data_IF_996132168807
#
_entry.id   IF_996132168807
#
_cell.length_a   1.000
_cell.length_b   1.000
_cell.length_c   1.000
_cell.angle_alpha   90.00
_cell.angle_beta   90.00
_cell.angle_gamma   90.00
#
_symmetry.space_group_name_H-M   'P 1'
#
loop_
_entity.id
_entity.type
_entity.pdbx_description
1 polymer ?
#
# COMPACT_ATOMS: atom_id res chain seq x y z
N UNK A 1 -15.50 -52.03 -27.43
CA UNK A 1 -14.94 -50.53 -27.28
C UNK A 1 -15.40 -50.01 -26.19
N UNK A 2 -14.45 -50.30 -25.04
CA UNK A 2 -14.65 -50.29 -23.80
C UNK A 2 -13.96 -49.08 -23.12
N UNK A 3 -14.67 -48.28 -22.29
CA UNK A 3 -14.37 -46.58 -21.70
C UNK A 3 -13.34 -46.72 -20.30
N UNK A 4 -12.20 -45.73 -21.33
CA UNK A 4 -11.02 -45.45 -20.10
C UNK A 4 -11.99 -44.72 -19.34
N UNK A 5 -12.42 -45.16 -17.66
CA UNK A 5 -12.45 -44.31 -16.37
C UNK A 5 -11.38 -44.71 -15.77
N UNK A 6 -10.81 -43.75 -15.56
CA UNK A 6 -9.70 -42.99 -14.30
C UNK A 6 -9.71 -44.05 -13.14
N UNK A 7 -8.28 -44.57 -12.96
CA UNK A 7 -7.69 -44.40 -11.77
C UNK A 7 -7.15 -43.58 -10.55
N UNK A 8 -8.25 -42.51 -9.98
CA UNK A 8 -7.69 -41.88 -8.60
C UNK A 8 -7.27 -43.27 -8.15
N UNK A 9 -6.49 -43.30 -7.60
CA UNK A 9 -5.57 -44.17 -6.38
C UNK A 9 -5.51 -43.24 -4.97
N UNK A 10 -6.29 -43.37 -4.16
CA UNK A 10 -6.95 -42.66 -3.23
C UNK A 10 -6.61 -43.94 -1.98
N UNK A 11 -5.08 -43.78 -1.35
CA UNK A 11 -4.74 -44.83 -0.25
C UNK A 11 -5.83 -44.52 0.42
N UNK A 12 -6.69 -45.14 1.17
CA UNK A 12 -7.49 -45.13 2.75
C UNK A 12 -6.70 -45.53 3.67
N UNK A 13 -5.94 -45.13 4.42
CA UNK A 13 -5.50 -44.87 5.65
C UNK A 13 -6.69 -44.98 6.84
N UNK A 14 -6.93 -46.00 7.16
CA UNK A 14 -7.79 -46.14 8.23
C UNK A 14 -7.35 -45.78 9.57
N UNK A 15 -7.49 -44.59 10.09
CA UNK A 15 -7.21 -44.36 11.42
C UNK A 15 -8.60 -44.25 11.97
N UNK A 16 -8.94 -45.03 13.40
CA UNK A 16 -10.06 -45.16 14.08
C UNK A 16 -10.62 -43.29 14.22
N UNK A 17 -11.38 -43.05 13.51
CA UNK A 17 -12.36 -41.75 14.49
C UNK A 17 -13.71 -42.59 14.57
N UNK A 18 -13.48 -42.90 16.03
CA UNK A 18 -15.06 -42.69 16.50
C UNK A 18 -15.72 -40.87 16.40
N UNK A 19 -16.44 -40.93 15.29
CA UNK A 19 -17.33 -39.63 15.37
C UNK A 19 -17.80 -39.69 14.41
N UNK A 20 -19.15 -39.94 14.21
CA UNK A 20 -20.29 -40.27 13.04
C UNK A 20 -20.39 -38.79 12.44
N UNK A 21 -19.55 -38.33 11.49
CA UNK A 21 -19.87 -36.50 10.81
C UNK A 21 -20.67 -36.75 9.72
N UNK A 22 -21.92 -36.90 9.53
CA UNK A 22 -22.71 -36.35 8.23
C UNK A 22 -22.54 -34.62 7.85
N UNK A 23 -21.62 -34.16 6.47
CA UNK A 23 -21.60 -33.03 6.28
C UNK A 23 -21.52 -33.01 4.75
N UNK A 24 -22.77 -32.22 4.51
CA UNK A 24 -22.60 -31.93 2.91
C UNK A 24 -22.29 -31.04 2.74
N UNK A 25 -21.48 -30.63 1.92
CA UNK A 25 -20.37 -29.54 1.05
C UNK A 25 -21.82 -28.58 0.52
N UNK A 26 -21.66 -27.61 0.71
CA UNK A 26 -22.60 -26.52 -0.21
C UNK A 26 -21.26 -25.31 0.11
N UNK A 27 -21.72 -24.64 -1.05
CA UNK A 27 -20.82 -23.33 -1.68
C UNK A 27 -20.87 -22.55 -0.79
N UNK A 28 -19.43 -21.99 -0.55
CA UNK A 28 -19.06 -20.36 0.22
C UNK A 28 -19.25 -19.75 1.21
N UNK A 29 -18.53 -18.61 1.90
CA UNK A 29 -18.40 -18.06 2.78
C UNK A 29 -17.50 -18.57 4.13
N UNK A 30 -16.55 -18.60 3.86
CA UNK A 30 -15.79 -18.22 5.60
C UNK A 30 -15.02 -16.82 6.19
N UNK A 31 -16.27 -16.73 6.48
CA UNK A 31 -16.06 -15.30 7.72
C UNK A 31 -15.28 -15.59 9.06
N UNK A 32 -13.75 -15.88 9.19
CA UNK A 32 -12.96 -16.64 10.31
C UNK A 32 -12.42 -14.64 11.04
N UNK A 33 -13.30 -14.70 11.94
CA UNK A 33 -12.31 -13.65 12.91
C UNK A 33 -11.37 -14.84 13.75
N UNK A 34 -9.74 -14.52 13.28
CA UNK A 34 -8.88 -15.21 14.54
C UNK A 34 -8.11 -14.29 15.53
N UNK A 35 -8.66 -14.79 16.43
CA UNK A 35 -7.97 -14.59 17.89
C UNK A 35 -7.57 -15.59 18.18
N UNK A 36 -6.04 -16.07 18.42
CA UNK A 36 -5.43 -17.16 18.87
C UNK A 36 -3.86 -16.77 18.71
N UNK A 37 -3.04 -16.65 19.77
CA UNK A 37 -1.83 -17.04 19.85
C UNK A 37 -1.10 -18.46 19.27
N UNK A 38 -0.67 -18.54 17.94
CA UNK A 38 -0.62 -19.32 17.88
C UNK A 38 1.07 -19.70 17.38
N UNK A 39 2.08 -20.06 18.32
CA UNK A 39 3.17 -20.41 18.26
C UNK A 39 3.20 -21.78 16.81
N UNK A 40 3.43 -21.55 15.58
CA UNK A 40 3.54 -22.34 14.66
C UNK A 40 5.19 -22.49 13.86
N UNK A 41 5.43 -23.56 13.84
CA UNK A 41 6.39 -24.16 12.90
C UNK A 41 6.66 -23.26 11.23
N UNK A 42 7.57 -22.82 10.76
CA UNK A 42 7.43 -22.30 9.42
C UNK A 42 8.12 -23.04 8.94
N UNK A 43 7.35 -24.15 8.10
CA UNK A 43 7.44 -25.31 6.57
C UNK A 43 7.41 -24.12 5.45
N UNK A 44 8.51 -23.74 5.27
CA UNK A 44 8.53 -22.79 3.88
C UNK A 44 8.37 -23.83 2.38
N UNK A 45 7.21 -23.30 2.14
CA UNK A 45 7.01 -23.84 0.28
C UNK A 45 7.52 -22.84 -0.39
N UNK A 46 8.62 -22.55 -1.28
CA UNK A 46 9.19 -21.51 -1.67
C UNK A 46 7.99 -21.36 -3.19
N UNK A 47 7.29 -20.17 -2.98
CA UNK A 47 6.34 -19.67 -3.94
C UNK A 47 7.26 -18.57 -4.38
N UNK A 48 8.22 -18.74 -5.55
CA UNK A 48 8.73 -17.53 -6.44
C UNK A 48 7.61 -18.20 -7.42
N UNK A 49 6.87 -16.77 -7.64
CA UNK A 49 6.19 -16.36 -9.01
C UNK A 49 5.50 -15.11 -9.03
N UNK A 50 5.94 -14.45 -9.34
CA UNK A 50 5.72 -13.19 -9.72
C UNK A 50 4.46 -12.03 -9.32
N UNK A 51 4.61 -11.66 -8.29
CA UNK A 51 3.85 -10.62 -6.94
C UNK A 51 4.08 -9.11 -7.20
N UNK A 52 4.47 -9.19 -8.84
CA UNK A 52 5.01 -7.32 -9.26
C UNK A 52 3.63 -6.99 -9.25
N UNK A 53 3.20 -6.86 -10.46
CA UNK A 53 1.91 -6.26 -11.37
C UNK A 53 0.94 -6.10 -11.02
N UNK A 54 0.28 -7.29 -9.71
CA UNK A 54 -0.83 -6.90 -9.46
C UNK A 54 -0.95 -6.44 -7.99
N UNK A 55 -0.03 -6.31 -6.92
CA UNK A 55 0.34 -5.32 -6.00
C UNK A 55 0.31 -3.92 -6.85
N UNK A 56 1.31 -3.74 -8.06
CA UNK A 56 1.50 -2.18 -8.05
C UNK A 56 0.21 -1.68 -8.40
N UNK A 57 -0.73 -2.38 -9.36
CA UNK A 57 -1.96 -1.83 -10.07
C UNK A 57 -2.99 -2.12 -8.89
N UNK A 58 -2.68 -2.45 -7.55
CA UNK A 58 -4.06 -1.99 -6.51
C UNK A 58 -3.16 -1.19 -5.96
N UNK A 59 -2.02 -0.88 -5.53
CA UNK A 59 -1.56 0.29 -5.11
C UNK A 59 -1.80 1.54 -5.56
N UNK A 60 -1.74 1.36 -6.79
CA UNK A 60 -1.96 2.22 -7.52
C UNK A 60 -3.77 2.88 -7.38
N UNK A 61 -4.24 2.25 -7.27
CA UNK A 61 -5.65 2.49 -6.67
C UNK A 61 -5.94 3.92 -5.94
N UNK A 62 -5.32 3.48 -4.76
CA UNK A 62 -5.28 4.94 -3.50
C UNK A 62 -3.94 5.85 -3.59
N UNK A 63 -3.27 6.06 -4.91
CA UNK A 63 -2.49 7.27 -5.15
C UNK A 63 -2.52 7.70 -6.54
N UNK A 64 -3.09 9.15 -6.23
CA UNK A 64 -3.47 9.93 -7.44
C UNK A 64 -2.40 10.60 -7.76
N UNK A 65 -1.87 10.92 -8.80
CA UNK A 65 -1.06 11.29 -9.28
C UNK A 65 -1.21 13.23 -9.67
N UNK A 66 -0.58 14.21 -9.92
CA UNK A 66 -0.83 15.36 -9.89
C UNK A 66 0.01 15.66 -11.09
N UNK A 67 -0.50 16.38 -12.26
CA UNK A 67 -0.09 16.90 -13.33
C UNK A 67 -0.40 18.81 -13.63
N UNK A 68 -1.48 19.13 -12.98
CA UNK A 68 -1.97 20.80 -13.42
C UNK A 68 -1.68 21.08 -11.89
N UNK A 69 -2.24 22.77 -12.18
CA UNK A 69 -2.14 23.60 -10.73
C UNK A 69 -3.19 23.54 -10.11
N UNK A 70 -4.35 23.30 -10.80
CA UNK A 70 -5.89 22.91 -10.08
C UNK A 70 -6.15 21.76 -9.22
N UNK A 71 -5.30 20.61 -9.64
CA UNK A 71 -4.93 19.42 -8.79
C UNK A 71 -4.05 19.43 -7.38
N UNK A 72 -3.20 20.74 -7.43
CA UNK A 72 -2.61 20.74 -6.19
C UNK A 72 -3.43 22.00 -5.37
N UNK A 73 -4.17 22.77 -5.70
CA UNK A 73 -5.08 23.48 -5.26
C UNK A 73 -6.40 22.47 -4.60
N UNK A 74 -6.77 21.72 -5.11
CA UNK A 74 -7.70 20.67 -4.66
C UNK A 74 -6.68 19.82 -3.31
N UNK A 75 -5.26 19.43 -3.58
CA UNK A 75 -4.57 19.16 -2.49
C UNK A 75 -4.74 20.13 -1.44
N UNK A 76 -4.66 21.15 -1.45
CA UNK A 76 -4.54 22.38 -0.36
C UNK A 76 -6.12 22.17 0.35
N UNK A 77 -6.68 22.37 -0.77
CA UNK A 77 -8.43 22.36 -0.30
C UNK A 77 -8.82 20.93 0.47
N UNK A 78 -8.15 19.83 -0.02
CA UNK A 78 -8.26 18.26 1.01
C UNK A 78 -7.92 18.50 1.94
N UNK A 79 -6.65 18.99 2.10
CA UNK A 79 -6.20 19.05 3.37
C UNK A 79 -6.54 19.94 4.87
N UNK A 80 -7.66 20.52 4.48
CA UNK A 80 -8.34 21.45 5.33
C UNK A 80 -8.92 19.85 5.89
N UNK A 81 -10.03 19.03 5.39
CA UNK A 81 -10.22 17.74 5.88
C UNK A 81 -9.77 16.66 6.49
N UNK A 82 -9.04 16.33 5.84
CA UNK A 82 -7.94 15.14 6.46
C UNK A 82 -6.67 15.24 5.86
N UNK A 83 -5.92 14.73 6.66
CA UNK A 83 -4.68 15.09 5.64
C UNK A 83 -4.46 14.25 4.80
N UNK A 84 -3.28 14.90 3.92
CA UNK A 84 -2.60 14.49 2.75
C UNK A 84 -1.28 14.72 2.40
N UNK A 85 -1.17 13.14 2.22
CA UNK A 85 0.72 12.92 1.89
C UNK A 85 0.86 12.61 0.39
N UNK A 86 2.00 13.80 -0.11
CA UNK A 86 2.26 13.90 -1.16
C UNK A 86 3.98 13.83 -1.21
N UNK A 87 4.24 12.89 -2.05
CA UNK A 87 5.39 12.10 -2.92
C UNK A 87 5.46 13.31 -3.67
N UNK A 88 6.64 13.84 -3.99
CA UNK A 88 7.49 14.38 -5.26
C UNK A 88 8.37 13.41 -5.64
N UNK A 89 8.41 12.61 -6.95
CA UNK A 89 9.07 11.71 -7.30
C UNK A 89 9.60 12.05 -8.68
N UNK A 90 11.18 11.94 -8.60
CA UNK A 90 12.04 11.62 -9.87
C UNK A 90 12.59 10.73 -10.41
N UNK A 91 11.18 10.14 -11.39
CA UNK A 91 11.57 8.90 -12.73
C UNK A 91 12.77 8.20 -12.91
N UNK A 92 14.05 8.84 -12.83
CA UNK A 92 15.26 8.67 -13.75
C UNK A 92 16.43 8.81 -12.54
N UNK A 93 16.18 9.19 -11.26
CA UNK A 93 16.61 9.05 -9.96
C UNK A 93 16.24 7.79 -9.20
N UNK A 94 17.60 6.42 -8.74
CA UNK A 94 17.72 5.88 -8.38
C UNK A 94 17.18 5.89 -6.69
N UNK A 95 17.43 7.01 -6.17
CA UNK A 95 17.25 6.94 -4.46
C UNK A 95 15.96 7.59 -4.71
N UNK A 96 15.46 7.93 -5.71
CA UNK A 96 13.58 8.63 -6.01
C UNK A 96 12.80 7.13 -6.05
N UNK A 97 13.72 6.30 -6.71
CA UNK A 97 12.60 5.08 -6.75
C UNK A 97 12.73 4.46 -5.53
N UNK A 98 13.81 4.20 -4.72
CA UNK A 98 13.76 3.58 -3.21
C UNK A 98 12.68 4.37 -2.70
N UNK A 99 13.10 5.67 -2.41
CA UNK A 99 11.83 6.50 -1.72
C UNK A 99 10.52 6.11 -2.15
N UNK A 100 9.97 5.75 -3.79
CA UNK A 100 8.79 5.81 -3.88
C UNK A 100 8.27 4.18 -3.63
N UNK A 101 9.55 3.19 -3.50
CA UNK A 101 8.98 1.85 -3.15
C UNK A 101 8.70 1.63 -1.61
N UNK A 102 8.94 2.59 -0.89
CA UNK A 102 9.25 3.18 0.75
C UNK A 102 7.75 3.76 0.77
N UNK A 103 7.26 4.24 -0.03
CA UNK A 103 6.09 5.09 0.36
C UNK A 103 4.81 4.55 -0.16
N UNK A 104 4.70 3.32 -1.66
CA UNK A 104 4.03 1.98 -2.05
C UNK A 104 3.80 1.40 -0.37
N UNK A 105 4.59 0.61 -0.20
CA UNK A 105 4.44 0.07 0.70
C UNK A 105 3.93 0.24 2.38
N UNK A 106 3.98 2.24 2.69
CA UNK A 106 3.61 2.24 3.33
C UNK A 106 2.12 2.68 2.92
N UNK A 107 1.26 2.87 1.69
CA UNK A 107 0.07 3.12 1.20
C UNK A 107 -0.14 1.82 1.64
N UNK A 108 0.19 0.99 0.97
CA UNK A 108 -0.51 -0.37 0.57
C UNK A 108 -0.66 -0.75 2.40
N UNK A 109 -0.05 -0.72 3.07
CA UNK A 109 -0.62 -1.00 4.95
C UNK A 109 -1.32 -0.02 5.50
N UNK A 110 -1.37 1.48 5.07
CA UNK A 110 -2.11 2.27 5.49
C UNK A 110 -3.26 2.65 5.11
N UNK A 111 -3.54 2.33 3.80
CA UNK A 111 -4.75 2.52 3.45
C UNK A 111 -6.08 1.77 2.91
N UNK A 112 -5.56 0.27 3.34
CA UNK A 112 -6.37 -1.12 3.94
C UNK A 112 -7.26 -0.67 4.64
N UNK A 113 -7.55 0.26 5.75
CA UNK A 113 -7.94 0.59 7.23
C UNK A 113 -9.20 1.53 6.83
N UNK A 114 -10.23 1.48 6.55
CA UNK A 114 -10.95 1.91 6.20
C UNK A 114 -11.45 3.19 7.76
N UNK A 115 -10.94 3.23 8.57
CA UNK A 115 -10.58 4.17 9.61
C UNK A 115 -9.96 5.34 9.29
N UNK A 116 -8.76 4.98 8.69
CA UNK A 116 -7.96 6.17 7.76
C UNK A 116 -7.98 7.41 6.83
N UNK A 117 -8.38 8.08 7.28
CA UNK A 117 -8.65 9.11 5.83
C UNK A 117 -7.81 9.97 5.08
N UNK A 118 -6.70 9.48 5.74
CA UNK A 118 -5.34 10.42 5.18
C UNK A 118 -4.93 10.07 3.43
N UNK A 119 -5.26 11.17 2.71
CA UNK A 119 -5.02 10.53 1.06
C UNK A 119 -3.52 10.46 0.58
N UNK A 120 -3.38 9.97 -0.81
CA UNK A 120 -2.12 9.81 -1.07
C UNK A 120 -2.05 10.55 -2.60
N UNK A 121 -1.08 11.05 -2.43
CA UNK A 121 -0.56 12.26 -4.19
C UNK A 121 0.85 11.48 -4.31
N UNK A 122 1.30 11.62 -5.76
CA UNK A 122 2.37 11.89 -6.45
C UNK A 122 2.38 13.10 -7.41
N UNK A 123 3.98 13.57 -6.95
CA UNK A 123 4.22 14.46 -8.30
C UNK A 123 5.14 14.19 -8.93
N UNK A 124 5.53 13.77 -10.17
CA UNK A 124 6.87 13.66 -11.08
C UNK A 124 7.14 14.14 -11.32
N UNK A 125 8.50 15.01 -10.86
CA UNK A 125 9.48 16.47 -10.66
C UNK A 125 10.02 16.38 -12.28
N UNK A 126 10.12 15.30 -12.49
CA UNK A 126 10.66 15.43 -14.53
C UNK A 126 9.62 15.70 -15.63
N UNK A 127 8.50 16.03 -15.48
CA UNK A 127 7.05 15.63 -16.07
C UNK A 127 6.68 16.58 -15.58
N UNK A 128 6.33 17.14 -14.14
CA UNK A 128 5.88 18.25 -14.15
C UNK A 128 6.70 19.00 -13.09
N UNK A 129 7.27 19.86 -13.83
CA UNK A 129 8.36 20.41 -13.50
C UNK A 129 8.23 21.97 -12.31
N UNK A 130 7.09 22.66 -13.20
CA UNK A 130 6.63 23.65 -13.02
C UNK A 130 5.31 23.53 -11.80
N UNK A 131 4.69 22.18 -11.90
CA UNK A 131 4.13 22.30 -10.65
C UNK A 131 5.03 22.09 -9.18
N UNK A 132 5.86 20.69 -9.65
CA UNK A 132 6.77 20.43 -8.33
C UNK A 132 7.52 22.26 -7.94
N UNK A 133 7.58 22.86 -8.66
CA UNK A 133 8.36 23.90 -7.97
C UNK A 133 6.88 25.19 -7.72
N UNK A 134 5.95 24.84 -8.15
CA UNK A 134 4.83 25.91 -7.40
C UNK A 134 4.20 24.98 -5.97
N UNK A 135 4.69 23.78 -5.50
CA UNK A 135 4.42 23.50 -4.64
C UNK A 135 5.43 23.97 -3.48
N UNK A 136 6.90 24.30 -3.75
CA UNK A 136 7.90 24.35 -3.11
C UNK A 136 8.04 25.71 -3.40
N UNK A 137 7.37 26.43 -3.79
CA UNK A 137 6.98 28.14 -3.66
C UNK A 137 5.83 28.32 -2.46
N UNK A 138 4.25 27.73 -2.92
CA UNK A 138 3.40 27.85 -2.26
C UNK A 138 3.58 26.86 -0.48
N UNK A 139 4.49 26.03 -0.40
CA UNK A 139 4.63 25.42 1.18
C UNK A 139 5.68 26.39 1.87
N UNK A 140 6.30 27.05 1.26
CA UNK A 140 8.51 27.44 2.05
C UNK A 140 9.13 26.23 2.24
N UNK A 141 8.72 25.27 1.65
CA UNK A 141 9.64 24.24 1.85
C UNK A 141 10.46 23.93 0.77
N UNK A 142 11.68 24.25 0.88
CA UNK A 142 13.04 23.63 -0.41
C UNK A 142 12.56 22.78 -0.93
N UNK A 143 13.10 23.15 -2.10
CA UNK A 143 12.48 21.66 -3.25
C UNK A 143 13.58 21.18 -3.64
N UNK A 144 13.15 19.22 -3.25
CA UNK A 144 14.26 18.79 -3.32
C UNK A 144 13.31 16.91 -4.13
N UNK A 145 14.38 15.99 -4.81
CA UNK A 145 13.71 14.86 -4.77
C UNK A 145 14.78 13.36 -4.75
N UNK A 146 14.17 12.91 -4.06
CA UNK A 146 12.64 12.31 -3.55
C UNK A 146 12.17 13.01 -2.49
N UNK A 147 11.08 13.93 -2.49
CA UNK A 147 10.72 14.39 -0.95
C UNK A 147 9.20 14.05 -0.64
N UNK A 148 9.04 13.92 0.99
CA UNK A 148 7.82 13.71 0.97
C UNK A 148 7.09 14.89 2.01
N UNK A 149 6.24 15.51 1.23
CA UNK A 149 5.39 16.21 2.56
C UNK A 149 4.03 15.92 3.15
N UNK A 150 3.70 15.81 4.15
CA UNK A 150 2.36 15.92 4.96
C UNK A 150 1.76 17.54 5.06
N UNK A 151 0.68 17.29 4.78
CA UNK A 151 -0.10 18.31 4.65
C UNK A 151 -1.38 18.27 5.25
N UNK A 152 -1.91 18.91 6.26
CA UNK A 152 -2.96 18.94 7.40
C UNK A 152 -3.21 20.71 7.41
N UNK A 153 -4.56 21.22 7.49
CA UNK A 153 -5.22 22.51 7.80
C UNK A 153 -4.66 23.34 6.65
N UNK A 154 -4.57 23.13 5.66
CA UNK A 154 -3.91 23.85 4.37
C UNK A 154 -2.10 23.83 4.51
N UNK A 155 -1.46 23.41 5.29
CA UNK A 155 -0.16 23.63 5.77
C UNK A 155 0.82 22.73 5.47
N UNK A 156 1.99 22.70 5.23
CA UNK A 156 2.69 21.33 5.56
C UNK A 156 3.25 21.62 7.21
N UNK A 157 2.68 20.17 7.61
CA UNK A 157 2.80 20.05 9.08
C UNK A 157 4.35 19.13 9.49
N UNK A 158 4.75 18.29 8.21
CA UNK A 158 5.87 17.26 8.57
C UNK A 158 6.23 17.53 6.66
N UNK A 159 7.83 17.16 6.64
CA UNK A 159 8.41 16.98 5.37
C UNK A 159 9.73 16.03 5.59
N UNK A 160 10.39 15.42 4.59
CA UNK A 160 11.30 14.70 4.87
C UNK A 160 11.64 13.75 3.17
N UNK A 161 13.01 14.23 3.17
CA UNK A 161 13.74 13.83 1.74
C UNK A 161 14.85 12.68 1.64
N UNK A 162 15.05 12.15 0.30
CA UNK A 162 15.84 11.29 0.22
C UNK A 162 15.78 9.89 1.16
N UNK A 163 16.90 9.14 1.44
CA UNK A 163 17.21 8.20 2.35
C UNK A 163 16.26 8.43 3.55
N UNK A 164 15.83 9.33 3.97
CA UNK A 164 14.65 9.82 5.53
C UNK A 164 13.41 9.38 5.27
N UNK A 165 13.08 8.92 3.30
CA UNK A 165 11.78 8.46 3.42
C UNK A 165 11.58 6.62 3.39
N UNK A 166 11.13 6.70 4.40
CA UNK A 166 11.06 5.08 5.07
C UNK A 166 9.49 4.86 4.92
N UNK A 167 8.95 3.61 4.98
CA UNK A 167 7.84 3.45 5.90
C UNK A 167 7.45 3.79 7.09
N UNK A 168 8.69 3.13 7.69
CA UNK A 168 8.40 3.61 9.26
C UNK A 168 8.14 4.50 10.07
N UNK A 169 8.74 5.77 9.41
CA UNK A 169 8.54 7.03 9.11
C UNK A 169 7.23 7.26 8.97
N UNK A 170 6.77 7.36 7.89
CA UNK A 170 5.31 7.38 7.43
C UNK A 170 4.27 7.07 7.95
N UNK A 171 4.33 5.55 8.69
CA UNK A 171 3.13 5.17 9.75
C UNK A 171 4.05 6.06 11.10
N UNK A 172 4.59 6.42 11.67
CA UNK A 172 4.78 7.20 12.52
C UNK A 172 4.13 8.56 12.32
N UNK A 173 3.74 9.08 11.04
CA UNK A 173 3.65 10.38 11.02
C UNK A 173 1.99 9.95 10.58
N UNK A 174 1.28 8.87 10.23
CA UNK A 174 0.19 8.67 10.05
C UNK A 174 -0.55 7.96 11.59
N UNK A 175 0.28 8.26 12.88
CA UNK A 175 -0.29 7.69 13.81
C UNK A 175 -0.02 8.55 15.35
N UNK A 176 1.09 9.50 14.88
CA UNK A 176 1.07 10.80 15.49
C UNK A 176 1.79 12.34 14.28
N UNK A 177 0.74 12.68 14.00
CA UNK A 177 1.15 14.02 12.80
C UNK A 177 1.70 14.76 13.36
N UNK A 178 1.39 15.34 14.64
CA UNK A 178 1.95 16.51 15.24
C UNK A 178 3.34 16.40 16.04
N UNK A 179 4.21 15.19 16.15
CA UNK A 179 4.97 14.61 17.14
C UNK A 179 4.89 14.43 17.98
#
# INVERSE_FOLDING_TARGET
>A
MDKKVNPQTLWLGVGIAIGTSIGVATNQIALGVAFGVAMGVVVGSVVSKRAGSGLDDMLSEHVKELYKQEEWEEVLERSQDHPVLLLKHSTTCPVSARAYREFMAFVGSNASDPAQKMEYRIVKVIESRSLSRRIAEDTEVHHESPQVLLLDGGQVIQHTSHGKITRKRLLQWAQNPFG
#
